data_IF_420127277701
#
_entry.id   IF_420127277701
#
_cell.length_a   1.000
_cell.length_b   1.000
_cell.length_c   1.000
_cell.angle_alpha   90.00
_cell.angle_beta   90.00
_cell.angle_gamma   90.00
#
_symmetry.space_group_name_H-M   'P 1'
#
loop_
_entity.id
_entity.type
_entity.pdbx_description
1 polymer ?
#
# COMPACT_ATOMS: atom_id res chain seq x y z
N UNK A 1 -32.76 37.93 14.83
CA UNK A 1 -32.77 36.26 14.08
C UNK A 1 -32.31 35.31 15.11
N UNK A 2 -32.92 33.92 15.46
CA UNK A 2 -32.90 33.43 16.37
C UNK A 2 -31.42 32.64 16.56
N UNK A 3 -30.86 32.92 17.85
CA UNK A 3 -30.04 32.21 18.36
C UNK A 3 -29.68 30.34 17.73
N UNK A 4 -30.68 29.77 18.22
CA UNK A 4 -31.19 28.67 17.80
C UNK A 4 -31.01 27.90 16.96
N UNK A 5 -30.97 28.53 15.61
CA UNK A 5 -31.54 28.33 14.62
C UNK A 5 -29.89 28.67 13.81
N UNK A 6 -29.54 29.55 14.16
CA UNK A 6 -28.38 29.71 13.37
C UNK A 6 -27.09 29.00 13.77
N UNK A 7 -27.17 28.52 15.38
CA UNK A 7 -26.45 27.65 16.28
C UNK A 7 -26.68 26.31 15.35
N UNK A 8 -27.78 25.70 15.13
CA UNK A 8 -28.13 24.24 14.52
C UNK A 8 -27.60 24.57 12.91
N UNK A 9 -27.63 25.64 12.13
CA UNK A 9 -27.51 25.75 10.52
C UNK A 9 -25.45 25.67 10.34
N UNK A 10 -24.63 26.02 11.73
CA UNK A 10 -23.44 26.09 11.40
C UNK A 10 -22.99 24.76 11.93
N UNK A 11 -23.81 24.07 13.16
CA UNK A 11 -23.30 22.70 13.26
C UNK A 11 -23.65 21.90 12.00
N UNK A 12 -24.21 21.96 11.52
CA UNK A 12 -24.83 21.11 10.86
C UNK A 12 -23.98 21.28 9.50
N UNK A 13 -23.41 22.41 9.44
CA UNK A 13 -22.47 22.97 8.45
C UNK A 13 -20.51 22.45 8.52
N UNK A 14 -20.35 22.67 9.85
CA UNK A 14 -18.96 22.01 10.32
C UNK A 14 -19.28 20.80 10.85
N UNK A 15 -19.98 20.28 10.53
CA UNK A 15 -19.93 18.63 11.38
C UNK A 15 -19.70 18.11 9.51
N UNK A 16 -19.59 18.02 8.14
CA UNK A 16 -19.43 17.46 7.21
C UNK A 16 -18.10 17.77 6.69
N UNK A 17 -17.83 19.35 7.21
CA UNK A 17 -16.13 19.65 7.04
C UNK A 17 -15.44 18.81 7.95
N UNK A 18 -15.02 18.92 9.19
CA UNK A 18 -14.47 18.07 10.15
C UNK A 18 -13.83 16.86 9.79
N UNK A 19 -15.16 15.90 9.38
CA UNK A 19 -14.98 14.37 8.78
C UNK A 19 -14.56 14.76 7.38
N UNK A 20 -14.75 15.65 6.50
CA UNK A 20 -13.39 15.45 5.35
C UNK A 20 -12.30 15.70 5.49
N UNK A 21 -12.03 16.50 6.44
CA UNK A 21 -10.48 16.66 6.80
C UNK A 21 -9.72 15.09 7.47
N UNK A 22 -10.45 14.50 7.52
CA UNK A 22 -10.02 13.08 8.72
C UNK A 22 -9.92 12.26 7.76
N UNK A 23 -10.76 11.76 6.69
CA UNK A 23 -10.59 11.23 5.38
C UNK A 23 -9.64 11.51 4.03
N UNK A 24 -9.14 12.76 4.47
CA UNK A 24 -7.93 13.47 3.40
C UNK A 24 -6.58 13.63 3.61
N UNK A 25 -6.32 12.75 5.23
CA UNK A 25 -5.20 12.01 5.45
C UNK A 25 -4.68 11.14 5.04
N UNK A 26 -5.10 10.43 4.07
CA UNK A 26 -4.36 8.77 3.56
C UNK A 26 -3.20 10.09 2.43
N UNK A 27 -2.28 9.64 2.48
CA UNK A 27 -1.11 10.11 1.76
C UNK A 27 -1.46 9.99 0.27
N UNK A 28 -1.56 11.16 -0.38
CA UNK A 28 -1.61 10.70 -1.97
C UNK A 28 -0.72 9.34 -2.73
N UNK A 29 0.07 9.19 -2.32
CA UNK A 29 1.10 8.37 -3.25
C UNK A 29 0.74 6.50 -2.60
N UNK A 30 0.59 6.85 -1.08
CA UNK A 30 -0.08 5.56 -0.20
C UNK A 30 -1.90 5.43 -1.73
N UNK A 31 -2.48 6.05 -1.41
CA UNK A 31 -3.46 6.32 -2.34
C UNK A 31 -3.32 5.42 -3.18
N UNK A 32 -2.51 5.97 -4.13
CA UNK A 32 -1.99 5.57 -5.86
C UNK A 32 -1.53 4.30 -5.76
N UNK A 33 -1.07 4.01 -4.49
CA UNK A 33 -0.12 2.46 -4.57
C UNK A 33 -1.42 1.24 -4.11
N UNK A 34 -2.72 1.73 -3.68
CA UNK A 34 -3.40 0.70 -3.33
C UNK A 34 -5.00 0.58 -4.52
N UNK A 35 -4.33 1.74 -5.69
CA UNK A 35 -5.12 1.50 -6.80
C UNK A 35 -4.95 0.02 -7.38
N UNK A 36 -3.87 -0.22 -8.05
CA UNK A 36 -3.97 -1.84 -8.45
C UNK A 36 -3.13 -2.96 -7.72
N UNK A 37 -3.29 -3.30 -6.66
CA UNK A 37 -2.22 -3.85 -6.08
C UNK A 37 -2.38 -5.59 -6.45
N UNK A 38 -0.79 -5.67 -6.67
CA UNK A 38 0.14 -7.22 -7.33
C UNK A 38 0.10 -7.82 -6.11
N UNK A 39 0.03 -9.05 -6.29
CA UNK A 39 0.44 -10.20 -5.57
C UNK A 39 1.22 -11.34 -6.54
N UNK A 40 2.12 -11.52 -5.83
CA UNK A 40 3.24 -12.67 -6.58
C UNK A 40 3.67 -13.47 -5.69
N UNK A 41 3.69 -14.84 -5.79
CA UNK A 41 3.86 -15.98 -4.75
C UNK A 41 5.21 -16.24 -5.53
N UNK A 42 6.11 -17.35 -3.94
CA UNK A 42 7.43 -17.12 -4.56
C UNK A 42 7.76 -18.93 -3.41
N UNK A 43 7.56 -20.32 -4.43
CA UNK A 43 8.07 -21.05 -3.33
C UNK A 43 8.45 -22.23 -4.32
N UNK A 44 8.97 -23.39 -3.64
CA UNK A 44 9.55 -24.92 -4.62
C UNK A 44 8.45 -25.59 -4.69
N UNK A 45 7.15 -25.79 -4.43
CA UNK A 45 6.33 -26.40 -5.21
C UNK A 45 5.61 -26.25 -6.22
N UNK A 46 6.47 -25.36 -7.50
CA UNK A 46 6.24 -25.51 -8.43
C UNK A 46 4.39 -24.97 -8.68
N UNK A 47 3.83 -24.54 -7.65
CA UNK A 47 2.49 -23.81 -7.65
C UNK A 47 2.60 -22.11 -8.03
N UNK A 48 3.69 -21.77 -7.39
CA UNK A 48 4.14 -20.46 -7.83
C UNK A 48 4.73 -20.11 -8.60
N UNK A 49 4.63 -18.20 -8.64
CA UNK A 49 4.93 -17.45 -10.03
C UNK A 49 6.53 -17.43 -9.71
N UNK A 50 7.32 -17.12 -8.86
CA UNK A 50 8.60 -17.87 -8.55
C UNK A 50 9.10 -18.68 -7.83
N UNK A 51 10.43 -19.00 -8.21
CA UNK A 51 10.86 -20.17 -6.88
C UNK A 51 12.48 -19.63 -6.19
N UNK A 52 12.32 -18.60 -6.35
CA UNK A 52 13.48 -17.84 -5.84
C UNK A 52 13.28 -16.13 -5.77
N UNK A 53 13.37 -15.80 -4.50
CA UNK A 53 13.01 -13.86 -3.93
C UNK A 53 13.73 -13.09 -5.14
N UNK A 54 15.22 -13.31 -5.30
CA UNK A 54 15.84 -12.48 -6.02
C UNK A 54 14.98 -11.93 -7.54
N UNK A 55 14.29 -13.37 -7.96
CA UNK A 55 13.76 -13.34 -9.71
C UNK A 55 12.63 -12.53 -9.01
N UNK A 56 11.75 -13.07 -7.98
CA UNK A 56 10.53 -12.01 -7.90
C UNK A 56 10.96 -10.64 -7.91
N UNK A 57 11.78 -10.31 -7.22
CA UNK A 57 12.08 -8.90 -6.96
C UNK A 57 12.78 -8.29 -7.84
N UNK A 58 13.23 -8.60 -9.29
CA UNK A 58 13.64 -8.58 -10.05
C UNK A 58 12.77 -8.19 -11.03
N UNK A 59 11.59 -8.95 -11.18
CA UNK A 59 10.49 -8.76 -11.99
C UNK A 59 9.48 -7.71 -11.83
N UNK A 60 10.05 -7.00 -10.63
CA UNK A 60 8.71 -5.65 -10.34
C UNK A 60 9.81 -4.22 -11.34
N UNK A 61 8.76 -3.90 -12.22
CA UNK A 61 9.46 -2.33 -12.42
C UNK A 61 9.84 -1.47 -12.17
N UNK A 62 10.95 -0.89 -12.26
CA UNK A 62 11.42 -0.14 -11.64
C UNK A 62 10.78 1.58 -11.78
N UNK A 63 10.57 2.13 -10.73
CA UNK A 63 9.57 3.13 -9.99
C UNK A 63 8.25 2.72 -10.46
N UNK A 64 7.87 1.66 -9.62
CA UNK A 64 6.81 0.73 -9.16
C UNK A 64 6.25 1.90 -8.37
N UNK A 65 4.78 2.30 -8.68
CA UNK A 65 4.06 3.39 -8.25
C UNK A 65 2.71 2.35 -7.27
N UNK A 66 2.36 1.64 -7.77
CA UNK A 66 1.55 0.07 -7.17
C UNK A 66 1.96 -0.90 -6.04
N UNK A 67 1.57 -0.68 -5.15
CA UNK A 67 1.66 -2.16 -3.93
C UNK A 67 1.88 -3.47 -4.70
N UNK A 68 3.13 -3.88 -4.44
CA UNK A 68 3.17 -5.22 -4.75
C UNK A 68 3.62 -5.93 -3.19
N UNK A 69 2.45 -7.16 -3.53
CA UNK A 69 2.78 -7.99 -2.25
C UNK A 69 4.00 -8.99 -3.00
N UNK A 70 4.49 -9.31 -1.87
CA UNK A 70 5.46 -10.75 -2.40
C UNK A 70 5.00 -12.03 -1.32
N UNK A 71 4.50 -12.95 -1.79
CA UNK A 71 3.91 -14.08 -0.83
C UNK A 71 4.46 -15.08 -1.00
N UNK A 72 5.63 -15.54 0.51
CA UNK A 72 6.50 -16.45 0.44
C UNK A 72 5.78 -17.86 1.27
N UNK A 73 5.97 -18.84 0.31
CA UNK A 73 5.37 -20.30 0.81
C UNK A 73 6.42 -20.53 1.69
N UNK A 74 6.00 -21.39 2.95
CA UNK A 74 7.31 -22.21 3.70
C UNK A 74 7.99 -23.18 3.12
N UNK A 75 9.41 -22.42 3.59
CA UNK A 75 10.80 -23.49 3.10
C UNK A 75 11.58 -22.85 3.14
N UNK A 76 13.13 -23.08 2.50
CA UNK A 76 14.40 -22.52 2.78
C UNK A 76 14.98 -21.97 1.89
N UNK A 77 15.24 -20.41 2.12
CA UNK A 77 15.41 -19.58 0.84
C UNK A 77 16.83 -19.22 1.21
N UNK A 78 18.06 -19.73 0.66
CA UNK A 78 19.32 -19.16 0.26
C UNK A 78 19.84 -18.32 -0.28
N UNK A 79 19.71 -16.88 0.31
CA UNK A 79 20.68 -16.09 -0.38
C UNK A 79 22.02 -15.57 -0.09
N UNK A 80 22.60 -15.05 -1.42
CA UNK A 80 23.85 -14.38 -0.80
C UNK A 80 24.16 -12.97 -1.35
N UNK A 81 24.71 -12.17 0.01
CA UNK A 81 24.62 -11.10 -0.10
C UNK A 81 26.12 -10.66 -0.54
N UNK A 82 26.37 -10.23 -1.64
CA UNK A 82 27.64 -9.14 -2.13
C UNK A 82 27.65 -7.72 -1.82
N UNK A 83 28.48 -7.41 -0.04
CA UNK A 83 28.98 -6.28 -0.39
C UNK A 83 29.75 -6.13 -1.01
N UNK A 84 30.04 -5.08 -2.43
CA UNK A 84 30.67 -4.29 -3.14
C UNK A 84 31.16 -2.96 -2.35
N UNK A 85 31.92 -2.86 -1.53
CA UNK A 85 32.90 -1.88 -0.76
C UNK A 85 33.30 -1.46 0.65
N UNK A 86 33.69 -2.82 0.88
CA UNK A 86 34.52 -2.61 1.92
C UNK A 86 36.24 -3.52 1.49
#
# INVERSE_FOLDING_TARGET
MGSATFIFFFALLALPLATLELLSSLDKELQRAELNPMTITVGHDGSTDFNNITDAIASIPPNNTSRVVVEIRPGFYRFVLSLSGV
#
